data_IF_238500806970
#
_entry.id   IF_238500806970
#
_cell.length_a   1.000
_cell.length_b   1.000
_cell.length_c   1.000
_cell.angle_alpha   90.00
_cell.angle_beta   90.00
_cell.angle_gamma   90.00
#
_symmetry.space_group_name_H-M   'P 1'
#
loop_
_entity.id
_entity.type
_entity.pdbx_description
1 polymer ?
#
# COMPACT_ATOMS: atom_id res chain seq x y z
N UNK A 1 13.05 6.09 -10.81
CA UNK A 1 12.41 5.18 -9.47
C UNK A 1 13.47 6.10 -8.28
N UNK A 2 12.42 5.73 -6.76
CA UNK A 2 13.37 6.28 -5.44
C UNK A 2 15.19 5.96 -5.65
N UNK A 3 15.68 5.47 -6.38
CA UNK A 3 16.82 5.16 -5.95
C UNK A 3 17.68 5.10 -4.77
N UNK A 4 16.83 4.14 -3.92
CA UNK A 4 17.36 4.04 -2.74
C UNK A 4 18.72 3.04 -2.29
N UNK A 5 19.14 3.17 -1.52
CA UNK A 5 20.41 2.18 -1.31
C UNK A 5 20.06 1.38 -0.44
N UNK A 6 19.25 1.04 0.28
CA UNK A 6 18.84 0.55 1.69
C UNK A 6 17.23 -0.14 1.02
N UNK A 7 16.92 -1.19 2.05
CA UNK A 7 15.98 -2.20 2.10
C UNK A 7 15.85 -2.75 3.48
N UNK A 8 14.99 -2.92 3.96
CA UNK A 8 14.84 -3.87 5.05
C UNK A 8 15.98 -4.05 5.86
N UNK A 9 16.67 -2.62 5.63
CA UNK A 9 18.18 -3.10 6.78
C UNK A 9 18.89 -3.20 6.27
N UNK A 10 19.35 -3.38 4.70
CA UNK A 10 20.48 -4.49 4.11
C UNK A 10 20.48 -3.51 2.86
N UNK A 11 21.38 -3.01 1.94
CA UNK A 11 21.92 -2.66 0.79
C UNK A 11 20.62 -3.13 -0.46
N UNK A 12 19.57 -2.38 -0.98
CA UNK A 12 18.82 -2.66 -2.04
C UNK A 12 19.73 -3.47 -3.19
N UNK A 13 18.66 -3.92 -4.09
CA UNK A 13 18.98 -5.04 -4.74
C UNK A 13 19.91 -4.86 -5.76
N UNK A 14 19.68 -3.71 -6.92
CA UNK A 14 20.51 -3.02 -7.62
C UNK A 14 22.15 -2.62 -6.71
N UNK A 15 21.83 -2.31 -5.74
CA UNK A 15 23.10 -1.94 -4.93
C UNK A 15 24.13 -3.08 -4.89
N UNK A 16 23.74 -4.63 -4.47
CA UNK A 16 23.92 -5.87 -4.32
C UNK A 16 24.51 -6.25 -5.62
N UNK A 17 23.61 -6.26 -6.48
CA UNK A 17 23.84 -6.97 -7.39
C UNK A 17 23.83 -6.53 -8.94
N UNK A 18 24.08 -5.18 -9.55
CA UNK A 18 23.57 -4.32 -10.40
C UNK A 18 22.37 -3.98 -11.06
N UNK A 19 22.29 -3.06 -11.40
CA UNK A 19 20.93 -2.35 -12.23
C UNK A 19 19.94 -3.73 -12.92
N UNK A 20 20.78 -4.31 -13.88
CA UNK A 20 20.55 -5.06 -14.68
C UNK A 20 20.05 -6.55 -14.40
N UNK A 21 20.57 -7.07 -13.46
CA UNK A 21 19.89 -7.79 -12.37
C UNK A 21 18.70 -7.82 -11.74
N UNK A 22 18.69 -6.19 -11.23
CA UNK A 22 17.80 -6.25 -10.22
C UNK A 22 16.81 -5.85 -11.15
N UNK A 23 16.17 -5.15 -12.33
CA UNK A 23 15.56 -5.07 -13.48
C UNK A 23 14.97 -6.48 -14.13
N UNK A 24 15.72 -7.58 -14.00
CA UNK A 24 15.32 -8.97 -14.32
C UNK A 24 14.52 -9.63 -13.48
N UNK A 25 15.16 -9.73 -12.32
CA UNK A 25 14.69 -10.06 -10.94
C UNK A 25 13.79 -9.53 -10.70
N UNK A 26 13.12 -8.26 -10.56
CA UNK A 26 11.91 -8.01 -10.71
C UNK A 26 10.94 -8.10 -11.98
N UNK A 27 11.26 -8.52 -13.23
CA UNK A 27 10.57 -8.97 -14.02
C UNK A 27 10.44 -10.68 -13.86
N UNK A 28 11.02 -11.67 -13.20
CA UNK A 28 10.91 -12.74 -12.98
C UNK A 28 10.11 -12.49 -12.30
N UNK A 29 9.83 -11.90 -11.21
CA UNK A 29 9.19 -11.89 -10.02
C UNK A 29 7.51 -11.64 -9.97
N UNK A 30 7.67 -10.48 -11.26
CA UNK A 30 5.96 -10.60 -11.99
C UNK A 30 6.06 -11.79 -12.67
N UNK A 31 6.65 -12.44 -13.45
CA UNK A 31 5.89 -13.12 -14.09
C UNK A 31 5.74 -14.40 -12.70
N UNK A 32 6.60 -14.72 -12.38
CA UNK A 32 6.54 -15.63 -11.31
C UNK A 32 5.11 -15.98 -10.41
N UNK A 33 4.59 -14.25 -10.20
CA UNK A 33 3.17 -14.22 -9.54
C UNK A 33 2.27 -14.51 -10.11
N UNK A 34 2.27 -13.92 -11.68
CA UNK A 34 1.37 -14.78 -12.90
C UNK A 34 1.17 -15.91 -12.85
N UNK A 35 2.26 -16.47 -12.98
CA UNK A 35 2.46 -18.21 -12.99
C UNK A 35 1.67 -19.02 -11.67
N UNK A 36 2.18 -18.45 -10.54
CA UNK A 36 1.41 -18.55 -9.03
C UNK A 36 -0.19 -18.54 -9.08
N UNK A 37 -0.45 -17.24 -9.61
CA UNK A 37 -1.76 -16.87 -9.65
C UNK A 37 -2.72 -17.38 -11.33
N UNK A 38 -2.02 -17.64 -11.97
CA UNK A 38 -2.71 -18.59 -13.15
C UNK A 38 -2.78 -20.31 -12.80
N UNK A 39 -2.14 -20.22 -12.01
CA UNK A 39 -1.82 -21.84 -11.89
C UNK A 39 -2.44 -22.39 -10.57
N UNK A 40 -3.14 -21.03 -9.85
CA UNK A 40 -3.61 -21.29 -8.36
C UNK A 40 -4.84 -20.33 -8.37
N UNK A 41 -5.43 -19.66 -8.94
CA UNK A 41 -6.54 -18.57 -8.71
C UNK A 41 -7.16 -17.45 -10.33
N UNK A 42 -8.38 -17.69 -9.94
CA UNK A 42 -8.67 -17.02 -11.32
C UNK A 42 -9.39 -15.64 -10.97
N UNK A 43 -8.93 -14.37 -11.76
CA UNK A 43 -9.42 -13.29 -11.54
C UNK A 43 -9.50 -11.88 -10.91
N UNK A 44 -7.57 -11.68 -11.62
CA UNK A 44 -6.85 -10.93 -10.85
C UNK A 44 -7.05 -9.39 -11.96
N UNK A 45 -7.01 -8.63 -11.27
CA UNK A 45 -7.59 -6.94 -12.44
C UNK A 45 -5.59 -6.38 -12.01
N UNK A 46 -4.96 -6.00 -12.39
CA UNK A 46 -3.72 -5.60 -12.56
C UNK A 46 -3.84 -4.16 -12.71
N UNK A 47 -3.61 -3.67 -11.31
CA UNK A 47 -3.40 -2.10 -10.56
C UNK A 47 -2.09 -1.24 -10.32
N UNK A 48 -1.11 -2.13 -10.00
CA UNK A 48 0.14 -1.42 -9.68
C UNK A 48 0.82 -0.67 -9.88
N UNK A 49 1.10 -0.98 -11.84
CA UNK A 49 2.25 -0.29 -12.67
C UNK A 49 1.75 1.23 -12.86
N UNK A 50 -0.30 1.23 -12.76
CA UNK A 50 -0.50 2.36 -12.91
C UNK A 50 -0.46 3.20 -12.07
N UNK A 51 -0.85 3.07 -11.07
CA UNK A 51 0.00 3.94 -9.08
C UNK A 51 1.21 4.48 -9.05
N UNK A 52 2.21 3.59 -9.87
CA UNK A 52 3.49 3.97 -9.67
C UNK A 52 3.88 5.12 -11.02
N UNK A 53 2.89 4.54 -11.81
CA UNK A 53 3.67 5.67 -13.39
C UNK A 53 3.12 7.03 -12.74
N UNK A 54 1.82 6.64 -12.11
CA UNK A 54 1.18 8.24 -11.80
C UNK A 54 2.08 8.97 -10.68
N UNK A 55 2.52 8.04 -9.86
CA UNK A 55 3.65 8.61 -8.61
C UNK A 55 4.83 9.59 -9.34
N UNK A 56 5.38 8.42 -10.47
CA UNK A 56 6.86 8.91 -10.79
C UNK A 56 6.58 10.28 -11.34
N UNK A 57 5.39 10.36 -12.52
CA UNK A 57 4.82 11.49 -13.18
C UNK A 57 4.42 12.91 -12.32
N UNK A 58 4.12 13.07 -11.09
CA UNK A 58 3.83 13.38 -9.88
C UNK A 58 5.13 14.37 -9.21
N UNK A 59 5.78 13.57 -9.65
CA UNK A 59 7.50 14.65 -8.64
C UNK A 59 7.81 15.37 -9.49
N UNK A 60 7.71 17.15 -8.69
CA UNK A 60 8.07 18.06 -9.04
C UNK A 60 6.81 19.05 -9.66
N UNK A 61 5.48 18.18 -9.14
CA UNK A 61 4.49 19.76 -9.67
C UNK A 61 3.42 19.89 -8.38
N UNK A 62 3.47 20.84 -8.67
CA UNK A 62 3.04 22.23 -7.26
C UNK A 62 1.55 22.23 -7.08
N UNK A 63 0.86 21.29 -8.13
CA UNK A 63 -0.39 21.76 -8.25
C UNK A 63 -1.11 20.72 -8.12
N UNK A 64 -0.64 19.24 -7.40
CA UNK A 64 -1.72 17.69 -6.88
C UNK A 64 -2.35 18.33 -6.23
N UNK A 65 -4.12 18.05 -6.34
CA UNK A 65 -4.97 18.21 -5.15
C UNK A 65 -5.24 16.44 -4.90
N UNK A 66 -5.65 16.83 -3.41
CA UNK A 66 -6.40 15.81 -2.86
C UNK A 66 -6.76 14.10 -3.26
N UNK A 67 -7.58 14.49 -4.15
CA UNK A 67 -7.83 13.33 -5.00
C UNK A 67 -7.12 12.68 -5.97
N UNK A 68 -6.27 13.35 -6.51
CA UNK A 68 -4.92 12.58 -7.38
C UNK A 68 -4.25 12.21 -6.57
N UNK A 69 -3.84 12.41 -5.69
CA UNK A 69 -3.19 11.55 -4.06
C UNK A 69 -3.54 10.31 -3.91
N UNK A 70 -5.04 10.64 -3.78
CA UNK A 70 -5.52 9.38 -3.01
C UNK A 70 -5.34 8.64 -4.76
N UNK A 71 -5.53 8.79 -5.46
CA UNK A 71 -5.75 8.23 -6.67
C UNK A 71 -4.03 7.59 -6.73
N UNK A 72 -3.43 8.12 -6.81
CA UNK A 72 -1.92 7.07 -6.88
C UNK A 72 -1.54 6.49 -5.63
N UNK A 73 -2.41 6.32 -4.47
CA UNK A 73 -2.20 5.93 -3.22
C UNK A 73 -2.96 3.97 -3.47
N UNK A 74 -4.12 4.62 -3.72
CA UNK A 74 -5.03 3.50 -3.94
C UNK A 74 -4.73 2.82 -4.87
N UNK A 75 -3.89 3.10 -6.22
CA UNK A 75 -3.51 2.05 -7.68
C UNK A 75 -1.57 1.42 -7.56
N UNK A 76 -1.02 2.25 -6.05
CA UNK A 76 0.34 1.75 -5.77
C UNK A 76 0.11 0.96 -4.79
N UNK A 77 -0.68 0.72 -3.76
CA UNK A 77 -0.68 0.08 -2.43
C UNK A 77 -1.80 -0.57 -1.80
N UNK A 78 -2.93 -0.21 -2.20
CA UNK A 78 -4.18 -0.27 -1.84
C UNK A 78 -4.38 -1.38 -2.74
N UNK A 79 -4.10 -1.22 -4.20
CA UNK A 79 -4.69 -2.40 -5.35
C UNK A 79 -4.02 -4.06 -5.07
N UNK A 80 -2.85 -4.26 -4.22
CA UNK A 80 -2.65 -5.08 -3.62
C UNK A 80 -3.11 -5.96 -2.98
N UNK A 81 -3.22 -4.97 -1.90
CA UNK A 81 -4.72 -5.71 -0.51
C UNK A 81 -5.89 -6.10 -0.86
N UNK A 82 -6.11 -5.08 -2.01
CA UNK A 82 -7.38 -5.83 -2.49
C UNK A 82 -7.70 -6.85 -3.00
N UNK A 83 -6.65 -7.16 -4.14
CA UNK A 83 -6.22 -8.37 -5.12
C UNK A 83 -6.21 -9.35 -3.95
N UNK A 84 -5.50 -9.56 -3.21
CA UNK A 84 -5.31 -10.33 -1.62
C UNK A 84 -6.64 -11.03 -0.82
N UNK A 85 -7.25 -9.82 -0.47
CA UNK A 85 -9.00 -10.23 -0.31
C UNK A 85 -9.97 -10.56 -0.81
N UNK A 86 -10.10 -9.94 -2.04
CA UNK A 86 -10.84 -10.31 -3.15
C UNK A 86 -10.97 -11.86 -3.47
N UNK A 87 -9.60 -12.18 -3.82
CA UNK A 87 -9.25 -13.30 -4.28
C UNK A 87 -10.00 -14.43 -3.54
N UNK A 88 -9.48 -14.60 -2.22
CA UNK A 88 -9.85 -15.74 -1.40
C UNK A 88 -11.33 -15.48 -1.15
N UNK A 89 -12.19 -14.14 -1.71
CA UNK A 89 -13.64 -13.97 -1.15
C UNK A 89 -14.50 -14.38 -2.63
N UNK A 90 -13.26 -14.71 -3.76
CA UNK A 90 -13.90 -15.10 -4.41
C UNK A 90 -14.30 -16.97 -4.52
N UNK A 91 -12.59 -17.26 -4.23
CA UNK A 91 -12.16 -18.70 -4.49
C UNK A 91 -12.82 -19.46 -3.23
N UNK A 92 -13.51 -18.80 -2.50
CA UNK A 92 -14.80 -18.97 -1.26
C UNK A 92 -15.88 -19.48 -2.45
N UNK A 93 -16.29 -18.92 -2.81
CA UNK A 93 -17.63 -18.87 -3.72
C UNK A 93 -18.41 -17.68 -3.64
N UNK A 94 -17.62 -16.66 -3.38
CA UNK A 94 -18.36 -15.02 -3.32
C UNK A 94 -18.70 -14.97 -4.96
N UNK A 95 -19.63 -13.83 -5.02
CA UNK A 95 -19.78 -13.33 -6.39
C UNK A 95 -19.58 -11.84 -6.65
N UNK A 96 -19.17 -10.95 -7.46
CA UNK A 96 -19.12 -9.81 -7.17
C UNK A 96 -20.29 -8.97 -6.57
N UNK A 97 -21.84 -9.44 -6.79
CA UNK A 97 -22.87 -9.30 -6.14
C UNK A 97 -22.83 -9.62 -4.55
N UNK A 98 -22.13 -10.20 -4.31
CA UNK A 98 -22.17 -10.26 -2.91
C UNK A 98 -21.94 -8.94 -1.74
N UNK A 99 -22.40 -8.43 -1.04
CA UNK A 99 -22.30 -7.69 -0.33
C UNK A 99 -20.92 -7.72 0.85
N UNK A 100 -21.05 -9.10 1.16
CA UNK A 100 -19.25 -9.00 1.87
C UNK A 100 -18.13 -9.03 1.27
N UNK A 101 -18.61 -9.50 -0.09
CA UNK A 101 -17.50 -9.27 -1.01
C UNK A 101 -17.24 -8.01 -1.05
N UNK A 102 -18.13 -6.99 -1.21
CA UNK A 102 -17.64 -5.32 -1.94
C UNK A 102 -17.36 -4.75 -0.34
N UNK A 103 -17.83 -5.61 0.98
CA UNK A 103 -17.62 -4.89 2.33
C UNK A 103 -15.65 -5.21 2.45
N UNK A 104 -15.53 -6.36 2.25
CA UNK A 104 -14.36 -6.91 2.32
C UNK A 104 -13.13 -5.89 1.32
N UNK A 105 -13.42 -5.62 -0.06
CA UNK A 105 -13.02 -5.10 -0.84
C UNK A 105 -12.58 -3.43 -0.36
N UNK A 106 -13.53 -2.81 0.28
CA UNK A 106 -13.88 -1.46 0.57
C UNK A 106 -12.77 -1.67 1.62
N UNK A 107 -12.89 -2.71 2.66
CA UNK A 107 -11.85 -2.26 3.68
C UNK A 107 -10.47 -2.75 3.53
N UNK A 108 -10.34 -3.91 2.25
CA UNK A 108 -8.94 -3.60 1.64
C UNK A 108 -8.28 -2.21 1.40
N UNK A 109 -9.41 -1.72 0.68
CA UNK A 109 -9.07 -0.36 0.27
C UNK A 109 -8.25 0.85 1.29
N UNK A 110 -9.01 0.34 2.46
CA UNK A 110 -9.03 1.61 3.05
C UNK A 110 -7.64 1.03 4.39
N UNK A 111 -7.71 0.09 4.83
CA UNK A 111 -6.62 -0.40 5.03
C UNK A 111 -4.91 0.03 3.97
N UNK A 112 -4.59 0.00 2.82
CA UNK A 112 -4.02 0.22 1.83
C UNK A 112 -3.77 1.32 2.05
N UNK A 113 -4.47 2.33 1.57
CA UNK A 113 -4.93 3.67 2.26
C UNK A 113 -4.19 3.89 3.64
N UNK A 114 -4.57 3.49 4.54
CA UNK A 114 -3.99 3.98 5.92
C UNK A 114 -2.21 3.13 5.76
N UNK A 115 -1.88 2.47 5.35
CA UNK A 115 -0.56 1.93 5.03
C UNK A 115 0.40 2.91 4.76
N UNK A 116 0.05 3.51 3.52
CA UNK A 116 0.59 4.51 2.41
C UNK A 116 0.84 5.90 3.71
N UNK A 117 -0.23 6.21 4.14
CA UNK A 117 -0.26 7.55 5.32
C UNK A 117 0.31 7.01 6.13
N UNK A 118 0.40 6.50 6.83
CA UNK A 118 1.26 5.73 8.11
C UNK A 118 3.03 5.43 7.38
N UNK A 119 2.93 5.42 6.18
CA UNK A 119 4.28 4.99 5.58
C UNK A 119 4.60 6.08 5.62
N UNK A 120 4.69 7.13 5.31
CA UNK A 120 4.92 8.54 4.73
C UNK A 120 4.67 9.51 6.30
N UNK A 121 3.99 9.38 7.14
CA UNK A 121 4.37 9.80 8.57
C UNK A 121 5.34 9.31 9.31
N UNK A 122 5.53 7.89 8.85
CA UNK A 122 7.37 7.24 9.57
C UNK A 122 8.40 8.07 8.92
N UNK A 123 8.50 8.08 7.33
CA UNK A 123 9.41 8.62 6.94
C UNK A 123 9.78 9.86 6.98
N UNK A 124 8.97 11.25 7.54
CA UNK A 124 8.95 12.56 8.13
C UNK A 124 9.43 12.52 9.46
N UNK A 125 9.10 10.66 10.15
CA UNK A 125 9.00 11.88 11.85
C UNK A 125 9.76 10.75 12.54
N UNK A 126 10.52 9.52 11.31
CA UNK A 126 11.96 8.55 12.24
C UNK A 126 12.73 8.90 11.39
N UNK A 127 13.86 8.00 12.29
CA UNK A 127 15.49 8.13 11.20
C UNK A 127 15.26 6.83 10.50
N UNK A 128 16.52 7.09 9.86
CA UNK A 128 16.69 6.04 8.59
C UNK A 128 16.96 4.45 9.25
N UNK A 129 17.51 4.63 10.36
CA UNK A 129 18.13 3.68 11.58
C UNK A 129 16.75 2.43 11.87
N UNK A 130 15.95 3.45 12.82
CA UNK A 130 14.18 2.64 13.03
C UNK A 130 13.44 2.34 11.46
N UNK A 131 13.58 3.19 10.52
CA UNK A 131 12.83 2.68 9.46
C UNK A 131 13.40 0.91 8.83
N UNK A 132 15.21 1.31 8.85
CA UNK A 132 15.96 0.22 8.26
C UNK A 132 15.60 0.50 6.35
N UNK A 133 15.35 1.67 6.12
CA UNK A 133 15.38 2.24 4.98
C UNK A 133 15.68 4.10 4.62
N UNK A 134 15.85 4.60 3.59
CA UNK A 134 16.48 6.04 3.18
C UNK A 134 14.84 6.94 4.17
N UNK A 135 15.70 7.90 4.85
CA UNK A 135 14.06 8.12 6.05
C UNK A 135 14.12 9.41 5.14
N UNK A 136 13.07 10.63 5.06
CA UNK A 136 12.90 11.45 5.08
C UNK A 136 13.08 11.95 3.26
N UNK A 137 13.20 10.86 2.29
CA UNK A 137 13.28 10.81 0.79
C UNK A 137 12.30 11.74 0.61
N UNK A 138 11.10 11.43 0.72
CA UNK A 138 9.66 12.04 0.36
C UNK A 138 10.03 13.45 0.19
N UNK A 139 10.40 14.05 1.21
CA UNK A 139 10.93 15.47 1.34
C UNK A 139 11.65 15.69 -0.09
N UNK A 140 13.12 14.96 0.02
CA UNK A 140 13.87 15.22 -0.82
C UNK A 140 13.52 15.03 -2.24
N UNK A 141 12.64 14.08 -2.67
CA UNK A 141 12.22 14.07 -4.10
C UNK A 141 11.11 15.28 -4.44
N UNK A 142 10.30 16.40 -3.27
CA UNK A 142 9.23 17.03 -3.04
C UNK A 142 8.13 16.31 -4.05
N UNK A 143 8.02 15.31 -3.26
CA UNK A 143 6.58 14.13 -3.58
C UNK A 143 5.84 14.91 -2.53
N UNK A 144 4.41 14.72 -3.35
CA UNK A 144 3.29 15.45 -3.20
C UNK A 144 2.43 14.45 -1.98
N UNK A 145 2.74 14.46 -0.74
CA UNK A 145 2.43 13.88 0.49
C UNK A 145 1.37 14.32 1.80
N UNK A 146 0.44 13.74 2.10
CA UNK A 146 -0.50 14.25 3.30
C UNK A 146 0.35 14.85 4.43
N UNK A 147 1.42 14.75 4.54
CA UNK A 147 1.75 15.76 5.67
C UNK A 147 2.21 16.82 5.04
N UNK A 148 2.73 16.75 3.34
CA UNK A 148 2.85 18.14 2.93
C UNK A 148 1.99 18.87 2.82
N UNK A 149 1.05 18.28 2.33
CA UNK A 149 -0.52 18.97 2.00
C UNK A 149 -1.50 19.64 2.92
N UNK A 150 -2.02 18.61 3.99
CA UNK A 150 -2.88 18.60 5.05
C UNK A 150 -2.01 18.95 6.37
N UNK A 151 -0.39 19.12 6.51
CA UNK A 151 0.41 18.60 8.16
C UNK A 151 0.29 17.32 8.44
N UNK A 152 1.45 17.03 9.30
CA UNK A 152 1.20 15.90 10.00
C UNK A 152 0.45 15.88 10.58
N UNK A 153 -0.22 16.50 11.77
CA UNK A 153 -1.53 16.30 12.81
C UNK A 153 -2.68 15.91 12.46
N UNK A 154 -3.34 16.54 11.37
CA UNK A 154 -4.41 16.19 10.46
C UNK A 154 -4.11 15.12 9.55
N UNK A 155 -2.64 14.37 9.02
CA UNK A 155 -2.10 13.30 8.80
C UNK A 155 -3.00 11.73 9.63
N UNK A 156 -2.46 12.44 10.86
CA UNK A 156 -2.28 11.40 11.92
C UNK A 156 -4.34 11.15 12.26
N UNK A 157 -4.76 12.26 12.18
CA UNK A 157 -6.57 12.66 12.31
C UNK A 157 -6.86 11.22 11.00
N UNK A 158 -6.12 11.64 9.73
CA UNK A 158 -6.94 10.70 8.82
C UNK A 158 -6.39 9.83 8.73
N UNK A 159 -5.21 9.19 9.51
CA UNK A 159 -5.20 7.58 9.62
C UNK A 159 -6.00 6.63 10.37
N UNK A 160 -6.58 7.29 11.30
CA UNK A 160 -7.32 7.06 12.75
C UNK A 160 -8.74 7.01 12.02
N UNK A 161 -9.21 8.36 11.27
CA UNK A 161 -10.52 7.93 10.06
C UNK A 161 -10.47 6.58 9.68
N UNK A 162 -9.50 6.32 8.82
CA UNK A 162 -9.00 5.28 7.55
C UNK A 162 -9.43 4.38 8.45
N UNK A 163 -8.87 4.38 9.53
CA UNK A 163 -8.81 2.62 10.74
C UNK A 163 -10.09 2.77 10.90
N UNK A 164 -10.96 3.37 11.62
CA UNK A 164 -12.09 3.61 12.30
C UNK A 164 -12.92 3.14 10.89
N UNK A 165 -13.13 3.87 9.97
CA UNK A 165 -13.97 3.33 8.86
C UNK A 165 -13.96 2.01 8.03
N UNK A 166 -12.18 1.60 8.37
CA UNK A 166 -12.03 0.30 7.81
C UNK A 166 -12.58 -0.90 9.25
N UNK A 167 -12.96 -0.77 10.18
CA UNK A 167 -12.76 -1.47 11.15
C UNK A 167 -14.81 -1.63 11.01
N UNK A 168 -15.45 -0.03 10.85
CA UNK A 168 -17.00 -0.27 10.38
C UNK A 168 -16.80 -1.63 9.25
N UNK A 169 -16.57 -1.17 8.33
CA UNK A 169 -16.90 -2.23 7.46
C UNK A 169 -16.64 -3.95 7.76
N UNK A 170 -16.06 -4.15 8.92
CA UNK A 170 -16.15 -5.89 8.83
C UNK A 170 -17.05 -5.82 10.60
N UNK A 171 -17.99 -4.70 10.76
CA UNK A 171 -19.33 -5.14 11.84
C UNK A 171 -19.73 -6.21 11.20
N UNK A 172 -20.83 -6.88 11.74
CA UNK A 172 -21.82 -8.19 11.58
C UNK A 172 -20.67 -9.11 11.18
N UNK A 173 -19.84 -9.62 10.31
CA UNK A 173 -18.71 -10.64 10.32
C UNK A 173 -18.33 -11.50 11.72
N UNK A 174 -18.30 -13.10 11.87
CA UNK A 174 -18.14 -13.39 12.68
C UNK A 174 -16.98 -12.97 13.38
N UNK A 175 -16.99 -12.86 14.79
CA UNK A 175 -15.63 -11.46 15.71
C UNK A 175 -14.48 -12.92 15.59
N UNK A 176 -14.83 -14.38 15.95
CA UNK A 176 -13.43 -15.10 15.96
C UNK A 176 -12.97 -14.91 13.89
N UNK A 177 -13.56 -15.16 13.32
CA UNK A 177 -12.89 -14.90 11.65
C UNK A 177 -12.72 -13.03 11.46
N UNK A 178 -13.00 -12.32 12.20
CA UNK A 178 -12.69 -10.63 11.97
C UNK A 178 -11.44 -10.36 12.82
N UNK A 179 -11.40 -10.99 13.79
CA UNK A 179 -9.70 -10.74 14.41
C UNK A 179 -8.93 -10.89 14.30
N UNK A 180 -8.44 -11.69 13.11
CA UNK A 180 -6.76 -11.52 12.19
C UNK A 180 -7.33 -10.19 11.31
N UNK A 181 -8.43 -9.58 10.88
CA UNK A 181 -8.48 -8.45 9.99
C UNK A 181 -8.52 -7.13 11.01
N UNK A 182 -9.08 -7.47 11.84
CA UNK A 182 -8.73 -5.96 13.09
C UNK A 182 -7.64 -5.97 13.33
N UNK A 183 -7.04 -6.53 13.89
CA UNK A 183 -5.37 -7.09 14.11
C UNK A 183 -4.39 -6.29 13.03
N UNK A 184 -5.26 -6.82 11.64
CA UNK A 184 -4.03 -6.10 11.31
C UNK A 184 -3.96 -4.41 11.12
N UNK A 185 -5.30 -4.15 10.63
CA UNK A 185 -5.67 -2.96 10.59
C UNK A 185 -5.11 -2.14 11.92
N UNK A 186 -5.25 -2.54 13.03
CA UNK A 186 -4.56 -1.59 13.80
C UNK A 186 -3.38 -1.93 13.91
N UNK A 187 -2.25 -3.10 13.91
CA UNK A 187 -0.46 -3.31 13.64
C UNK A 187 -0.71 -1.94 12.11
N UNK A 188 -1.12 -1.80 11.30
CA UNK A 188 -0.63 -0.76 10.31
C UNK A 188 -0.50 0.58 10.97
N UNK A 189 -1.49 0.85 11.61
CA UNK A 189 -2.43 2.58 12.11
C UNK A 189 -1.03 2.42 13.00
N UNK A 190 -0.30 1.46 13.48
CA UNK A 190 0.11 1.87 15.06
C UNK A 190 1.28 1.49 14.72
N UNK A 191 2.05 0.27 13.84
CA UNK A 191 3.46 0.27 13.59
C UNK A 191 4.45 1.20 13.63
N UNK A 192 5.73 0.56 13.92
CA UNK A 192 6.53 1.94 14.61
C UNK A 192 7.87 1.79 13.31
N UNK A 193 7.84 1.05 12.48
CA UNK A 193 8.79 0.63 11.12
C UNK A 193 7.83 0.40 9.97
#
# INVERSE_FOLDING_TARGET
MDNDDLQRGKPTNHKVFGEDIDVLAGDALLDFAFEHVAVSTVGVALGLVTGQVVDINSEGLTDVGLDHLEFIHVHKTAALLEAAVVLEAILRGGCDEDEDVERLWKFARYIGLLFQVVDVILDVTKSSKELGKTAGKDLLADKVTYPKLIGIEKSKEFAEKLRSDSLELLQGFDSEKAAPLISLANYIAYRQN
#
